data_IF_575580419394
#
_entry.id   IF_575580419394
#
_cell.length_a   1.000
_cell.length_b   1.000
_cell.length_c   1.000
_cell.angle_alpha   90.00
_cell.angle_beta   90.00
_cell.angle_gamma   90.00
#
_symmetry.space_group_name_H-M   'P 1'
#
loop_
_entity.id
_entity.type
_entity.pdbx_description
1 polymer ?
#
# COMPACT_ATOMS: atom_id res chain seq x y z
N UNK A 1 -42.59 9.92 14.63
CA UNK A 1 -41.92 9.50 13.53
C UNK A 1 -40.53 10.28 12.79
N UNK A 2 -38.82 10.56 12.96
CA UNK A 2 -38.55 11.82 12.33
C UNK A 2 -38.17 10.85 10.90
N UNK A 3 -38.40 11.77 10.17
CA UNK A 3 -38.08 11.40 8.64
C UNK A 3 -36.95 11.51 8.45
N UNK A 4 -36.30 10.59 7.63
CA UNK A 4 -35.10 10.74 6.94
C UNK A 4 -34.51 11.76 6.48
N UNK A 5 -33.36 12.59 7.02
CA UNK A 5 -32.75 13.83 6.38
C UNK A 5 -31.61 13.48 5.41
N UNK A 6 -32.00 14.06 4.07
CA UNK A 6 -31.27 13.80 3.11
C UNK A 6 -30.39 14.75 3.10
N UNK A 7 -29.00 14.20 3.31
CA UNK A 7 -27.48 15.45 3.12
C UNK A 7 -27.33 15.15 2.16
N UNK A 8 -26.66 15.75 0.73
CA UNK A 8 -26.05 15.83 -0.29
C UNK A 8 -24.92 15.37 -0.22
N UNK A 9 -24.04 14.82 -1.40
CA UNK A 9 -22.65 14.42 -0.95
C UNK A 9 -22.31 15.96 -0.95
N UNK A 10 -20.75 16.03 -0.39
CA UNK A 10 -20.26 17.33 -0.39
C UNK A 10 -19.30 17.50 -1.82
N UNK A 11 -19.18 18.56 -2.16
CA UNK A 11 -18.38 19.07 -3.20
C UNK A 11 -16.98 18.67 -2.81
N UNK A 12 -16.04 18.60 -3.75
CA UNK A 12 -14.41 18.76 -3.50
C UNK A 12 -14.06 19.56 -4.61
N UNK A 13 -13.13 20.05 -4.35
CA UNK A 13 -12.28 21.42 -5.15
C UNK A 13 -10.86 20.96 -5.76
N UNK A 14 -10.48 21.09 -6.59
CA UNK A 14 -9.43 20.98 -7.97
C UNK A 14 -9.12 22.32 -8.53
N UNK A 15 -8.18 21.74 -9.55
CA UNK A 15 -6.76 22.70 -10.06
C UNK A 15 -8.27 24.19 -10.38
N UNK A 16 -7.77 25.60 -10.05
CA UNK A 16 -8.40 26.40 -10.90
C UNK A 16 -9.99 26.48 -9.47
N UNK A 17 -9.68 25.70 -8.43
CA UNK A 17 -11.08 26.25 -8.35
C UNK A 17 -12.11 25.13 -8.57
N UNK A 18 -12.24 24.60 -9.32
CA UNK A 18 -13.38 23.69 -10.10
C UNK A 18 -13.78 22.21 -8.86
N UNK A 19 -15.57 22.01 -9.03
CA UNK A 19 -15.31 21.04 -8.54
C UNK A 19 -16.41 20.42 -9.12
N UNK A 20 -16.03 19.04 -8.37
CA UNK A 20 -16.64 17.61 -8.70
C UNK A 20 -17.24 17.09 -7.32
N UNK A 21 -18.40 15.79 -7.23
CA UNK A 21 -18.81 15.17 -6.18
C UNK A 21 -17.63 13.82 -6.56
N UNK A 22 -17.53 13.22 -7.63
CA UNK A 22 -16.21 12.67 -7.85
C UNK A 22 -15.12 12.40 -7.93
N UNK A 23 -14.30 12.01 -6.93
CA UNK A 23 -13.00 12.65 -6.88
C UNK A 23 -12.21 12.49 -8.17
N UNK A 24 -12.60 10.95 -9.22
CA UNK A 24 -12.12 10.45 -10.13
C UNK A 24 -12.60 11.48 -11.56
N UNK A 25 -13.67 11.82 -11.70
CA UNK A 25 -14.50 13.04 -12.70
C UNK A 25 -13.75 14.12 -12.32
N UNK A 26 -13.52 14.31 -10.56
CA UNK A 26 -12.45 16.04 -10.78
C UNK A 26 -11.58 15.80 -11.50
N UNK A 27 -10.56 14.98 -11.02
CA UNK A 27 -8.88 14.65 -11.57
C UNK A 27 -9.05 14.68 -12.85
N UNK A 28 -10.25 13.66 -13.79
CA UNK A 28 -9.68 13.87 -14.94
C UNK A 28 -10.49 14.55 -15.78
N UNK A 29 -10.82 15.62 -15.44
CA UNK A 29 -11.60 16.71 -16.55
C UNK A 29 -10.51 17.86 -15.83
N UNK A 30 -9.97 18.23 -14.60
CA UNK A 30 -9.67 19.21 -14.01
C UNK A 30 -8.14 19.18 -13.71
N UNK A 31 -7.59 17.60 -13.25
CA UNK A 31 -6.34 17.68 -12.41
C UNK A 31 -6.93 18.00 -11.15
N UNK A 32 -5.17 17.67 -10.61
CA UNK A 32 -5.38 18.10 -9.14
C UNK A 32 -4.93 19.27 -8.45
N UNK A 33 -5.57 19.61 -6.91
CA UNK A 33 -5.63 20.72 -6.57
C UNK A 33 -4.65 21.65 -6.57
N UNK A 34 -3.14 20.73 -6.44
CA UNK A 34 -1.96 21.42 -6.34
C UNK A 34 -1.80 21.77 -7.45
N UNK A 35 -1.98 21.55 -8.70
CA UNK A 35 -1.40 21.22 -10.30
C UNK A 35 -0.66 22.74 -10.25
N UNK A 36 -0.91 23.92 -10.08
CA UNK A 36 -0.33 25.12 -10.22
C UNK A 36 0.36 25.23 -8.85
N UNK A 37 0.25 25.12 -7.97
CA UNK A 37 1.14 25.40 -6.54
C UNK A 37 2.71 25.21 -6.71
N UNK A 38 3.30 26.58 -6.21
CA UNK A 38 4.83 25.95 -5.86
C UNK A 38 5.22 24.74 -5.34
N UNK A 39 4.99 24.06 -4.29
CA UNK A 39 5.30 22.78 -3.98
C UNK A 39 5.00 21.75 -4.91
N UNK A 40 4.50 21.44 -6.20
CA UNK A 40 3.26 20.73 -7.25
C UNK A 40 4.41 19.79 -7.16
N UNK A 41 4.39 18.61 -7.20
CA UNK A 41 4.97 17.18 -7.64
C UNK A 41 4.84 16.91 -8.72
N UNK A 42 6.32 16.81 -9.63
CA UNK A 42 6.16 17.19 -10.93
C UNK A 42 6.94 15.55 -11.41
N UNK A 43 7.41 14.67 -10.36
CA UNK A 43 7.81 13.25 -10.66
C UNK A 43 7.63 12.95 -9.09
N UNK A 44 7.72 11.57 -9.36
CA UNK A 44 7.54 10.66 -8.29
C UNK A 44 8.20 9.56 -8.09
N UNK A 45 9.72 9.62 -8.18
CA UNK A 45 10.94 9.04 -8.11
C UNK A 45 10.59 7.80 -6.82
N UNK A 46 10.45 6.70 -7.32
CA UNK A 46 10.05 5.08 -6.00
C UNK A 46 11.16 4.09 -6.64
N UNK A 47 11.34 3.80 -4.95
CA UNK A 47 11.57 2.59 -4.74
C UNK A 47 11.26 1.04 -4.85
N UNK A 48 11.42 0.59 -5.91
CA UNK A 48 10.76 -1.35 -5.65
C UNK A 48 11.34 -2.12 -4.79
N UNK A 49 10.41 -2.74 -4.07
CA UNK A 49 10.80 -3.98 -3.34
C UNK A 49 9.93 -5.18 -3.51
N UNK A 50 10.65 -6.48 -3.92
CA UNK A 50 9.70 -7.75 -4.09
C UNK A 50 10.26 -8.83 -4.38
N UNK A 51 10.01 -9.53 -4.45
CA UNK A 51 10.23 -11.22 -5.36
C UNK A 51 10.66 -10.78 -6.85
N UNK A 52 11.36 -11.56 -7.59
CA UNK A 52 11.42 -11.13 -8.93
C UNK A 52 9.88 -11.27 -9.84
N UNK A 53 8.88 -12.16 -9.24
CA UNK A 53 8.01 -12.13 -9.71
C UNK A 53 6.99 -10.61 -9.26
N UNK A 54 7.07 -10.55 -8.45
CA UNK A 54 6.45 -8.96 -7.57
C UNK A 54 6.55 -7.91 -8.56
N UNK A 55 8.42 -8.03 -8.35
CA UNK A 55 8.94 -6.69 -9.08
C UNK A 55 8.28 -6.54 -10.90
N UNK A 56 7.92 -7.81 -11.74
CA UNK A 56 7.97 -7.51 -13.05
C UNK A 56 6.05 -7.25 -12.76
N UNK A 57 5.34 -7.83 -12.27
CA UNK A 57 3.98 -7.42 -12.12
C UNK A 57 3.77 -6.16 -11.62
N UNK A 58 4.65 -5.18 -10.71
CA UNK A 58 4.39 -4.05 -11.01
C UNK A 58 4.97 -3.39 -11.90
N UNK A 59 6.35 -3.76 -12.25
CA UNK A 59 5.86 -2.71 -13.54
C UNK A 59 5.94 -2.69 -14.93
N UNK A 60 4.80 -3.89 -15.40
CA UNK A 60 3.74 -4.26 -15.60
C UNK A 60 2.53 -3.21 -15.43
N UNK A 61 2.41 -3.11 -14.29
CA UNK A 61 1.27 -2.38 -13.97
C UNK A 61 1.82 -0.88 -14.05
N UNK A 62 2.79 -0.60 -13.74
CA UNK A 62 3.68 1.07 -13.89
C UNK A 62 3.38 1.37 -15.31
N UNK A 63 3.39 0.54 -16.19
CA UNK A 63 3.28 0.52 -17.66
C UNK A 63 1.87 1.02 -18.12
N UNK A 64 0.60 -0.03 -17.60
CA UNK A 64 -0.72 0.42 -17.68
C UNK A 64 -1.22 2.10 -16.93
N UNK A 65 -0.30 2.40 -15.77
CA UNK A 65 -0.50 3.75 -15.57
C UNK A 65 -0.15 4.93 -16.50
N UNK A 66 0.51 4.70 -17.13
CA UNK A 66 1.00 5.76 -18.35
C UNK A 66 0.01 6.09 -19.16
N UNK A 67 -1.11 5.35 -19.63
CA UNK A 67 -1.79 5.94 -20.31
C UNK A 67 -3.25 5.49 -20.00
N UNK A 68 -4.46 5.24 -21.45
CA UNK A 68 -5.96 5.28 -20.63
C UNK A 68 -6.42 3.58 -20.18
N UNK A 69 -7.32 3.87 -18.70
CA UNK A 69 -7.05 1.73 -18.51
C UNK A 69 -8.37 2.09 -18.28
N UNK A 70 -9.08 1.30 -18.89
CA UNK A 70 -10.26 1.21 -19.47
C UNK A 70 -10.98 -0.18 -18.62
N UNK A 71 -11.62 -0.30 -17.73
CA UNK A 71 -12.69 -1.47 -17.26
C UNK A 71 -12.98 -2.27 -18.40
N UNK A 72 -12.56 -3.56 -18.49
CA UNK A 72 -12.97 -4.58 -19.40
C UNK A 72 -14.49 -5.37 -19.44
N UNK A 73 -15.10 -5.19 -17.88
CA UNK A 73 -16.33 -5.92 -17.71
C UNK A 73 -17.29 -5.30 -18.53
N UNK A 74 -18.45 -6.22 -19.07
CA UNK A 74 -19.79 -5.77 -20.10
C UNK A 74 -20.44 -5.26 -18.75
N UNK A 75 -20.10 -5.34 -17.87
CA UNK A 75 -21.09 -5.02 -16.39
C UNK A 75 -20.97 -3.77 -16.00
N UNK A 76 -19.32 -2.89 -15.79
CA UNK A 76 -19.44 -2.02 -15.37
C UNK A 76 -19.71 -0.59 -15.90
N UNK A 77 -20.75 -0.07 -15.16
CA UNK A 77 -21.14 1.32 -15.50
C UNK A 77 -20.02 2.04 -15.20
N UNK A 78 -19.65 2.42 -16.78
CA UNK A 78 -18.89 3.88 -17.11
C UNK A 78 -18.90 4.99 -15.89
N UNK A 79 -19.99 4.78 -15.52
CA UNK A 79 -20.36 5.89 -13.93
C UNK A 79 -20.21 5.42 -12.79
N UNK A 80 -20.28 4.09 -12.64
CA UNK A 80 -19.44 3.58 -11.31
C UNK A 80 -17.90 3.17 -11.55
N UNK A 81 -17.68 3.18 -12.68
CA UNK A 81 -15.90 3.08 -13.33
C UNK A 81 -15.58 3.88 -13.87
N UNK A 82 -15.22 5.00 -13.83
CA UNK A 82 -14.61 5.96 -14.39
C UNK A 82 -13.50 5.19 -15.49
N UNK A 83 -13.18 5.98 -16.58
CA UNK A 83 -11.60 5.41 -16.98
C UNK A 83 -10.78 6.26 -16.27
N UNK A 84 -9.42 5.60 -16.49
CA UNK A 84 -8.59 6.54 -15.48
C UNK A 84 -7.81 6.69 -16.95
N UNK A 85 -7.35 8.23 -17.01
CA UNK A 85 -7.03 8.64 -18.26
C UNK A 85 -5.51 8.39 -18.70
N UNK A 86 -4.43 8.06 -17.35
CA UNK A 86 -3.25 7.60 -17.50
C UNK A 86 -2.88 8.86 -15.94
N UNK A 87 -1.42 8.21 -15.76
CA UNK A 87 -0.75 8.99 -14.56
C UNK A 87 -0.60 10.34 -14.60
N UNK A 88 -0.12 10.83 -15.49
CA UNK A 88 0.14 12.29 -16.25
C UNK A 88 -0.94 12.72 -16.29
N UNK A 89 -1.27 12.41 -17.07
CA UNK A 89 -3.44 12.98 -17.08
C UNK A 89 -3.62 13.29 -16.13
N UNK A 90 -4.18 12.34 -15.38
CA UNK A 90 -4.82 12.98 -13.64
C UNK A 90 -4.09 13.68 -12.67
N UNK A 91 -2.98 13.65 -13.07
CA UNK A 91 -1.99 13.99 -11.51
C UNK A 91 -1.36 15.08 -11.95
N UNK A 92 -1.06 15.57 -13.40
CA UNK A 92 0.07 16.67 -13.58
C UNK A 92 1.60 16.30 -13.41
N UNK A 93 1.52 15.16 -13.38
CA UNK A 93 2.66 14.69 -12.34
C UNK A 93 3.34 12.98 -13.28
N UNK A 94 4.54 12.61 -13.51
CA UNK A 94 5.12 12.28 -13.70
C UNK A 94 4.92 10.18 -12.79
N UNK A 95 4.76 9.52 -13.43
CA UNK A 95 5.24 8.13 -12.83
C UNK A 95 6.45 7.40 -13.61
N UNK A 96 7.45 7.39 -13.56
CA UNK A 96 8.12 6.77 -14.10
C UNK A 96 8.59 5.30 -14.11
N UNK A 97 8.31 5.21 -15.63
CA UNK A 97 8.12 4.08 -16.16
C UNK A 97 9.14 2.72 -15.64
N UNK A 98 10.13 3.13 -14.81
CA UNK A 98 11.18 2.51 -14.61
C UNK A 98 11.41 2.64 -13.22
N UNK A 99 12.01 2.05 -12.03
CA UNK A 99 12.28 2.79 -11.13
C UNK A 99 13.22 3.26 -10.58
N UNK A 100 13.42 4.28 -9.42
CA UNK A 100 15.27 5.10 -9.63
C UNK A 100 15.95 3.82 -8.93
N UNK A 101 15.21 3.16 -8.40
CA UNK A 101 16.24 1.33 -7.69
C UNK A 101 15.07 0.49 -7.70
N UNK A 102 15.82 -0.82 -7.41
CA UNK A 102 14.46 -2.03 -6.94
C UNK A 102 15.68 -2.99 -6.91
N UNK A 103 15.34 -3.55 -5.34
CA UNK A 103 15.80 -4.62 -4.48
C UNK A 103 14.93 -5.54 -4.98
N UNK A 104 15.23 -6.66 -5.17
CA UNK A 104 15.18 -7.83 -5.46
C UNK A 104 15.07 -8.84 -3.92
N UNK A 105 13.92 -9.47 -3.35
CA UNK A 105 13.67 -10.39 -2.50
C UNK A 105 14.59 -11.84 -2.83
N UNK A 106 14.96 -12.56 -2.66
CA UNK A 106 15.10 -13.79 -3.11
C UNK A 106 13.93 -14.52 -2.45
N UNK A 107 12.98 -15.50 -3.27
CA UNK A 107 11.71 -16.38 -2.73
C UNK A 107 12.20 -17.13 -1.97
N UNK A 108 13.31 -18.01 -1.82
CA UNK A 108 13.64 -18.83 -1.11
C UNK A 108 13.62 -18.31 0.52
N UNK A 109 14.38 -17.21 -0.11
CA UNK A 109 14.53 -16.50 2.20
C UNK A 109 12.68 -16.09 2.38
N UNK A 110 12.14 -15.84 1.48
CA UNK A 110 10.77 -15.03 1.80
C UNK A 110 10.02 -16.72 2.06
N UNK A 111 10.03 -17.70 1.23
CA UNK A 111 9.40 -19.04 1.48
C UNK A 111 9.94 -19.60 3.12
N UNK A 112 11.02 -19.36 3.18
CA UNK A 112 11.77 -20.06 4.27
C UNK A 112 10.91 -19.25 5.75
N UNK A 113 11.18 -17.78 5.59
CA UNK A 113 10.58 -17.08 6.59
C UNK A 113 8.79 -17.48 6.97
N UNK A 114 8.11 -17.52 5.84
CA UNK A 114 6.57 -17.42 5.82
C UNK A 114 6.56 -18.83 6.49
N UNK A 115 7.04 -19.68 6.65
CA UNK A 115 6.87 -21.37 6.91
C UNK A 115 7.35 -21.44 8.51
N UNK A 116 7.90 -20.64 9.28
CA UNK A 116 7.99 -20.68 10.78
C UNK A 116 6.93 -20.68 11.24
N UNK A 117 6.87 -22.11 12.27
CA UNK A 117 5.47 -22.83 13.30
C UNK A 117 4.93 -21.51 14.25
N UNK A 118 6.03 -20.20 14.33
CA UNK A 118 6.08 -19.01 15.54
C UNK A 118 5.28 -17.96 14.28
N UNK A 119 3.65 -17.69 14.69
CA UNK A 119 3.25 -16.75 13.86
C UNK A 119 4.26 -15.12 14.31
N UNK A 120 4.65 -15.00 15.26
CA UNK A 120 5.14 -13.66 15.86
C UNK A 120 6.85 -13.76 14.87
N UNK A 121 7.57 -14.61 14.97
CA UNK A 121 8.81 -14.93 14.29
C UNK A 121 8.76 -14.68 12.59
N UNK A 122 7.65 -15.82 12.16
CA UNK A 122 7.26 -15.13 10.58
C UNK A 122 7.03 -13.69 10.57
N UNK A 123 6.06 -13.24 10.54
CA UNK A 123 5.69 -11.79 10.27
C UNK A 123 6.87 -11.52 10.73
N UNK A 124 7.80 -11.29 11.38
CA UNK A 124 9.13 -10.43 12.19
C UNK A 124 10.52 -10.95 10.96
N UNK A 125 10.00 -11.65 10.36
CA UNK A 125 11.92 -12.42 9.78
C UNK A 125 11.21 -11.99 7.82
N UNK A 126 10.04 -11.71 7.81
CA UNK A 126 9.92 -11.49 6.35
C UNK A 126 9.91 -9.73 6.59
N UNK A 127 8.90 -9.39 7.56
CA UNK A 127 9.37 -7.80 8.22
C UNK A 127 10.95 -7.40 8.09
N UNK A 128 12.26 -8.65 8.49
CA UNK A 128 13.45 -7.97 8.33
C UNK A 128 14.09 -7.74 7.16
N UNK A 129 13.35 -9.04 6.11
CA UNK A 129 13.48 -9.28 4.78
C UNK A 129 13.51 -7.68 3.80
N UNK A 130 12.15 -7.22 3.80
CA UNK A 130 11.69 -5.68 3.72
C UNK A 130 12.51 -4.65 4.27
N UNK A 131 12.46 -4.66 5.56
CA UNK A 131 12.92 -3.34 6.20
C UNK A 131 15.21 -3.35 6.07
N UNK A 132 15.51 -4.16 5.58
CA UNK A 132 17.08 -4.31 5.06
C UNK A 132 17.10 -3.62 3.63
N UNK A 133 16.78 -4.62 2.74
CA UNK A 133 15.97 -3.97 1.35
C UNK A 133 15.56 -2.58 1.28
N UNK A 134 14.81 -1.41 2.26
CA UNK A 134 14.37 -0.24 2.80
C UNK A 134 15.32 0.63 2.82
N UNK A 135 16.40 0.15 3.95
CA UNK A 135 18.13 0.23 4.75
C UNK A 135 18.95 0.24 3.40
N UNK A 136 18.91 -0.47 2.37
CA UNK A 136 19.89 -0.06 1.36
C UNK A 136 18.97 0.51 0.30
N UNK A 137 17.98 0.93 -0.30
CA UNK A 137 17.21 1.69 -0.87
C UNK A 137 17.78 3.36 -0.45
N UNK A 138 17.46 3.74 0.98
CA UNK A 138 17.95 4.61 1.23
C UNK A 138 18.91 5.14 1.53
N UNK A 139 20.10 4.02 2.00
CA UNK A 139 21.30 4.34 2.54
C UNK A 139 22.09 5.01 0.86
N UNK A 140 21.63 5.20 -0.05
CA UNK A 140 22.06 6.02 -1.19
C UNK A 140 21.13 7.34 -1.50
N UNK A 141 22.09 8.23 -2.30
CA UNK A 141 21.75 9.40 -2.38
C UNK A 141 20.67 9.92 -2.96
N UNK A 142 20.19 8.88 -3.84
CA UNK A 142 18.72 9.07 -4.74
C UNK A 142 17.65 9.39 -4.21
N UNK A 143 17.03 10.92 -3.94
CA UNK A 143 15.66 10.92 -3.52
C UNK A 143 14.55 10.02 -3.80
N UNK A 144 14.11 9.82 -3.35
CA UNK A 144 12.79 9.05 -3.24
C UNK A 144 11.94 9.67 -2.39
N UNK A 145 10.50 9.86 -3.62
CA UNK A 145 9.28 10.25 -3.10
C UNK A 145 8.78 9.08 -1.90
N UNK A 146 8.39 7.85 -2.52
CA UNK A 146 8.20 6.62 -2.14
C UNK A 146 8.67 5.13 -2.37
N UNK A 147 8.12 4.20 -1.26
CA UNK A 147 9.10 3.32 -1.73
C UNK A 147 7.87 1.51 -1.94
N UNK A 148 7.83 1.28 -2.81
CA UNK A 148 6.69 0.35 -2.96
C UNK A 148 7.57 -0.88 -2.94
N UNK A 149 6.42 -1.51 -1.97
CA UNK A 149 6.45 -2.79 -1.71
C UNK A 149 5.66 -3.88 -1.98
N UNK A 150 6.28 -4.87 -2.87
CA UNK A 150 5.01 -5.87 -3.44
C UNK A 150 5.73 -6.92 -2.82
N UNK A 151 4.54 -7.47 -2.23
CA UNK A 151 4.03 -8.83 -1.66
C UNK A 151 3.67 -9.96 -2.15
N UNK A 152 4.28 -10.97 -1.97
CA UNK A 152 3.58 -12.50 -2.25
C UNK A 152 2.49 -13.02 -1.89
N UNK A 153 1.33 -13.66 -2.48
CA UNK A 153 -0.19 -14.10 -1.78
C UNK A 153 0.35 -14.78 -0.08
N UNK A 154 1.45 -15.36 -0.59
CA UNK A 154 1.68 -16.39 0.91
C UNK A 154 1.88 -15.39 2.12
N UNK A 155 2.60 -14.42 1.74
CA UNK A 155 2.97 -13.63 2.91
C UNK A 155 2.00 -13.26 3.88
N UNK A 156 0.87 -12.74 2.77
CA UNK A 156 -0.87 -12.07 3.44
C UNK A 156 -1.20 -13.00 3.87
N UNK A 157 -0.93 -14.57 3.29
CA UNK A 157 -2.14 -15.73 3.94
C UNK A 157 -1.24 -16.36 5.51
N UNK A 158 0.34 -16.38 5.17
CA UNK A 158 0.61 -16.80 6.55
C UNK A 158 1.15 -15.49 7.81
N UNK A 159 1.43 -14.32 7.43
CA UNK A 159 1.21 -13.32 8.16
C UNK A 159 0.81 -12.63 8.85
N UNK A 160 -0.55 -13.06 8.93
CA UNK A 160 -1.86 -12.13 9.68
C UNK A 160 -2.10 -12.66 10.61
N UNK A 161 -3.40 -12.05 11.81
CA UNK A 161 -3.81 -12.37 12.88
C UNK A 161 -4.48 -13.74 12.45
N UNK A 162 -4.31 -14.89 13.45
CA UNK A 162 -4.96 -15.94 13.67
C UNK A 162 -4.77 -16.97 12.19
N UNK A 163 -3.61 -16.37 11.41
CA UNK A 163 -2.92 -17.22 10.27
C UNK A 163 -2.16 -18.72 10.95
N UNK A 164 -2.31 -19.39 10.19
CA UNK A 164 -2.06 -21.14 10.18
C UNK A 164 -1.30 -21.25 9.13
N UNK A 165 -0.28 -22.09 9.41
CA UNK A 165 0.70 -23.15 8.28
C UNK A 165 0.48 -24.22 8.44
N UNK A 166 0.32 -24.95 7.31
CA UNK A 166 0.40 -26.82 7.36
C UNK A 166 1.90 -26.99 7.44
N UNK A 167 2.40 -27.97 8.17
CA UNK A 167 3.77 -28.47 8.21
C UNK A 167 5.15 -27.56 8.41
N UNK A 168 4.10 -26.58 9.51
CA UNK A 168 5.24 -25.38 9.71
C UNK A 168 6.86 -25.86 10.36
N UNK A 169 7.94 -25.15 10.23
CA UNK A 169 9.71 -25.61 10.37
C UNK A 169 9.53 -24.61 12.03
N UNK A 170 10.31 -25.59 12.85
CA UNK A 170 10.15 -25.11 13.91
C UNK A 170 8.97 -25.01 15.27
N UNK A 171 9.56 -24.68 16.49
CA UNK A 171 8.35 -24.72 17.71
C UNK A 171 7.80 -23.07 18.00
N UNK A 172 6.71 -23.16 17.90
CA UNK A 172 5.83 -21.88 18.56
C UNK A 172 5.62 -22.18 19.86
N UNK A 173 6.18 -20.91 20.45
CA UNK A 173 5.52 -20.10 22.08
C UNK A 173 3.98 -20.67 22.50
N UNK A 174 3.69 -21.41 23.86
CA UNK A 174 2.40 -21.13 23.70
C UNK A 174 2.15 -19.54 23.57
N UNK A 175 0.57 -19.33 24.20
CA UNK A 175 0.48 -17.88 24.01
C UNK A 175 0.53 -17.30 25.30
N UNK A 176 0.38 -17.62 26.35
CA UNK A 176 0.98 -17.52 27.60
C UNK A 176 2.25 -17.10 28.05
N UNK A 177 3.36 -17.59 27.26
CA UNK A 177 5.03 -17.51 27.10
C UNK A 177 4.83 -16.16 26.23
N UNK A 178 4.49 -16.04 24.99
CA UNK A 178 4.36 -15.03 24.05
C UNK A 178 4.09 -13.38 24.73
N UNK A 179 2.56 -13.85 25.44
CA UNK A 179 2.28 -12.47 26.02
C UNK A 179 3.19 -12.00 27.18
N UNK A 180 3.72 -12.65 28.09
CA UNK A 180 4.85 -12.67 29.12
C UNK A 180 5.71 -12.09 28.84
N UNK A 181 6.62 -12.48 27.19
CA UNK A 181 7.82 -11.96 26.43
C UNK A 181 7.41 -10.65 26.07
N UNK A 182 6.48 -10.30 25.22
CA UNK A 182 5.88 -9.11 25.00
C UNK A 182 6.00 -7.95 26.03
N UNK A 183 5.76 -8.19 27.37
CA UNK A 183 5.76 -7.80 28.18
C UNK A 183 7.37 -7.47 28.79
N UNK A 184 8.18 -7.73 28.50
CA UNK A 184 9.88 -7.98 28.88
C UNK A 184 9.65 -8.52 29.81
N UNK A 185 9.53 -9.61 29.82
CA UNK A 185 9.82 -10.78 30.93
C UNK A 185 10.57 -12.20 30.28
N UNK A 186 12.06 -12.17 30.97
CA UNK A 186 12.60 -12.84 30.28
C UNK A 186 12.46 -14.35 30.82
N UNK A 187 12.49 -14.82 29.50
CA UNK A 187 12.10 -16.59 29.99
C UNK A 187 13.60 -17.35 29.82
N UNK A 188 13.90 -17.91 31.03
CA UNK A 188 15.25 -18.27 30.56
C UNK A 188 15.50 -19.82 29.96
N UNK A 189 14.39 -20.53 29.79
CA UNK A 189 14.61 -21.83 29.07
C UNK A 189 14.72 -21.76 27.62
N UNK A 190 14.23 -20.06 26.89
CA UNK A 190 14.25 -20.45 25.46
C UNK A 190 15.37 -18.68 25.20
N UNK A 191 16.94 -19.00 25.57
CA UNK A 191 17.40 -17.56 25.17
C UNK A 191 17.80 -16.91 23.53
N UNK A 192 17.60 -18.48 22.76
CA UNK A 192 18.06 -18.08 21.15
C UNK A 192 17.17 -17.15 20.33
N UNK A 193 15.79 -16.97 21.40
CA UNK A 193 14.83 -16.09 20.10
C UNK A 193 15.12 -14.78 21.13
N UNK A 194 15.22 -13.43 20.70
CA UNK A 194 15.21 -12.07 20.66
C UNK A 194 13.80 -12.25 21.31
N UNK A 195 13.48 -11.30 22.78
CA UNK A 195 12.42 -11.10 23.09
C UNK A 195 11.53 -10.04 22.32
N UNK A 196 12.29 -9.47 21.91
CA UNK A 196 11.44 -8.10 20.75
C UNK A 196 10.74 -8.51 19.66
N UNK A 197 11.04 -9.95 19.38
CA UNK A 197 9.96 -10.63 18.65
C UNK A 197 8.47 -10.41 18.80
N UNK A 198 8.79 -10.78 19.48
CA UNK A 198 6.90 -10.89 20.44
C UNK A 198 6.39 -9.49 21.25
N UNK A 199 7.22 -8.68 20.81
CA UNK A 199 6.80 -6.76 21.79
C UNK A 199 6.04 -6.43 19.82
N UNK A 200 5.95 -7.05 19.01
CA UNK A 200 5.31 -6.76 17.53
C UNK A 200 4.41 -7.78 17.45
N UNK A 201 2.98 -6.96 16.58
CA UNK A 201 1.93 -7.87 16.13
C UNK A 201 2.35 -8.89 15.36
N UNK A 202 1.75 -10.31 15.36
CA UNK A 202 2.34 -11.27 13.64
C UNK A 202 1.71 -10.52 12.92
N UNK A 203 1.02 -9.79 12.72
CA UNK A 203 0.77 -8.91 11.53
C UNK A 203 1.57 -8.79 10.62
N UNK A 204 2.41 -8.83 9.06
CA UNK A 204 3.32 -8.14 8.32
C UNK A 204 2.93 -6.33 7.92
N UNK A 205 1.55 -6.14 8.13
CA UNK A 205 1.43 -5.07 7.33
C UNK A 205 1.39 -4.14 8.26
N UNK A 206 0.69 -4.35 9.76
CA UNK A 206 0.95 -3.51 11.04
C UNK A 206 2.20 -3.49 10.99
N UNK A 207 3.56 -4.44 11.18
CA UNK A 207 4.53 -4.81 11.94
C UNK A 207 5.87 -3.97 10.52
N UNK A 208 5.72 -3.97 9.32
CA UNK A 208 6.20 -3.24 8.40
C UNK A 208 6.28 -1.76 8.29
N UNK A 209 4.76 -1.54 8.52
CA UNK A 209 4.09 0.39 8.35
C UNK A 209 4.76 0.79 9.70
N UNK A 210 4.85 -0.15 11.24
CA UNK A 210 5.31 0.51 12.03
C UNK A 210 7.05 0.83 12.21
N UNK A 211 7.29 -0.35 11.70
CA UNK A 211 8.91 -0.32 11.58
C UNK A 211 10.00 0.49 10.25
N UNK A 212 9.10 0.90 9.42
CA UNK A 212 9.54 1.33 8.43
C UNK A 212 9.27 2.76 8.44
N UNK A 213 8.88 3.28 9.09
CA UNK A 213 8.70 4.76 10.09
C UNK A 213 9.92 5.49 10.44
N UNK A 214 10.79 4.64 10.84
CA UNK A 214 12.06 5.20 11.22
C UNK A 214 12.82 5.46 9.80
N UNK A 215 12.45 5.39 8.39
CA UNK A 215 13.09 5.58 7.55
C UNK A 215 12.06 7.05 6.28
N UNK A 216 12.70 7.75 5.95
CA UNK A 216 11.83 9.03 5.32
C UNK A 216 11.15 9.12 4.29
N UNK A 217 11.28 7.84 3.24
CA UNK A 217 10.23 7.57 2.27
C UNK A 217 8.96 6.54 2.66
N UNK A 218 8.08 7.20 2.54
CA UNK A 218 6.53 6.59 3.14
C UNK A 218 6.54 5.09 1.81
N UNK A 219 6.04 3.52 2.64
CA UNK A 219 6.15 2.54 1.74
C UNK A 219 4.59 2.36 1.73
N UNK A 220 3.96 2.18 0.38
CA UNK A 220 3.24 1.49 -0.28
C UNK A 220 2.95 -0.03 -0.79
N UNK A 221 2.66 -1.12 0.16
CA UNK A 221 2.64 -2.01 0.50
C UNK A 221 1.48 -2.63 -0.94
N UNK A 222 1.76 -3.24 -1.61
CA UNK A 222 0.76 -3.52 -2.76
C UNK A 222 0.73 -5.63 -2.89
N UNK A 223 -0.03 -5.82 -2.51
CA UNK A 223 -0.20 -7.52 -2.86
C UNK A 223 0.04 -8.03 -4.36
N UNK A 224 0.90 -8.88 -4.87
CA UNK A 224 0.89 -8.91 -6.18
C UNK A 224 -0.62 -9.26 -6.92
N UNK A 225 -1.73 -10.11 -6.16
CA UNK A 225 -2.70 -10.45 -6.80
C UNK A 225 -3.35 -9.03 -6.83
N UNK A 226 -3.25 -8.05 -6.48
CA UNK A 226 -3.65 -6.63 -6.70
C UNK A 226 -3.31 -6.10 -8.66
N UNK A 227 -1.64 -6.80 -8.77
CA UNK A 227 -1.14 -6.29 -10.08
C UNK A 227 -1.42 -6.62 -10.79
N UNK A 228 -2.56 -7.45 -11.18
CA UNK A 228 -3.50 -8.24 -12.50
C UNK A 228 -3.35 -7.27 -13.35
N UNK A 229 -3.22 -7.32 -14.40
CA UNK A 229 -3.36 -6.41 -15.59
C UNK A 229 -4.69 -6.91 -16.68
N UNK A 230 -5.67 -7.50 -16.08
CA UNK A 230 -6.83 -7.70 -16.59
C UNK A 230 -7.90 -8.08 -15.73
N UNK A 231 -9.50 -8.03 -15.98
CA UNK A 231 -10.51 -8.18 -15.33
C UNK A 231 -10.99 -9.51 -15.20
N UNK A 232 -10.43 -10.22 -15.94
CA UNK A 232 -10.52 -11.56 -16.20
C UNK A 232 -10.86 -12.42 -14.44
N UNK A 233 -11.95 -12.95 -14.50
CA UNK A 233 -12.16 -13.76 -12.77
C UNK A 233 -11.45 -15.45 -13.77
N UNK A 234 -10.51 -15.62 -12.33
CA UNK A 234 -10.77 -16.80 -12.49
C UNK A 234 -10.62 -17.97 -11.38
N UNK A 235 -11.06 -18.92 -11.34
CA UNK A 235 -11.16 -19.19 -10.16
C UNK A 235 -10.59 -19.38 -9.28
N UNK A 236 -10.57 -19.80 -8.39
CA UNK A 236 -10.03 -19.67 -6.94
C UNK A 236 -8.67 -18.99 -6.49
N UNK A 237 -9.07 -17.32 -7.29
CA UNK A 237 -8.19 -16.19 -7.70
C UNK A 237 -8.99 -15.30 -6.81
N UNK A 238 -8.46 -14.20 -6.03
CA UNK A 238 -8.79 -12.88 -5.35
C UNK A 238 -9.38 -12.39 -6.38
N UNK A 239 -11.03 -12.01 -5.83
CA UNK A 239 -12.03 -11.34 -6.87
C UNK A 239 -11.12 -9.42 -6.12
N UNK A 240 -11.09 -8.75 -7.86
CA UNK A 240 -10.64 -7.60 -7.34
C UNK A 240 -11.72 -6.64 -7.90
N UNK A 241 -11.66 -5.16 -7.79
CA UNK A 241 -12.38 -4.16 -8.27
C UNK A 241 -11.84 -3.95 -9.57
N UNK A 242 -12.70 -3.56 -10.17
CA UNK A 242 -12.46 -3.25 -12.32
C UNK A 242 -11.21 -2.51 -12.12
N UNK A 243 -10.22 -2.83 -13.14
CA UNK A 243 -9.10 -2.22 -13.63
C UNK A 243 -8.88 -0.99 -13.32
N UNK A 244 -9.88 -0.34 -13.98
CA UNK A 244 -9.41 1.63 -14.06
C UNK A 244 -9.92 2.04 -12.57
N UNK A 245 -10.43 1.02 -11.71
CA UNK A 245 -10.47 1.52 -9.86
C UNK A 245 -9.35 1.39 -9.51
N UNK A 246 -8.82 0.01 -9.89
CA UNK A 246 -7.10 -0.09 -9.19
C UNK A 246 -6.44 0.88 -9.72
N UNK A 247 -6.10 1.10 -10.99
CA UNK A 247 -5.76 2.23 -11.71
C UNK A 247 -5.97 3.71 -10.54
N UNK A 248 -6.64 4.43 -10.29
CA UNK A 248 -7.71 5.47 -9.46
C UNK A 248 -7.04 5.60 -7.94
N UNK A 249 -7.42 4.18 -7.44
CA UNK A 249 -6.22 3.92 -5.90
C UNK A 249 -5.29 3.36 -5.92
N UNK A 250 -4.31 3.05 -6.71
CA UNK A 250 -3.30 3.06 -6.52
C UNK A 250 -2.43 4.26 -7.18
N UNK A 251 -2.91 5.07 -8.13
CA UNK A 251 -2.66 6.41 -8.70
C UNK A 251 -2.40 7.34 -7.48
N UNK A 252 -3.91 7.13 -7.03
CA UNK A 252 -4.46 8.60 -6.09
C UNK A 252 -2.90 8.19 -4.80
N UNK A 253 -2.90 7.19 -4.43
CA UNK A 253 -2.25 6.71 -2.88
C UNK A 253 -0.94 7.24 -3.51
N UNK A 254 -0.23 6.91 -4.98
CA UNK A 254 0.98 7.34 -4.74
C UNK A 254 0.91 8.96 -5.48
N UNK A 255 0.83 9.48 -5.90
CA UNK A 255 0.33 11.09 -5.76
C UNK A 255 0.73 11.65 -4.69
N UNK A 256 -0.64 11.14 -3.26
CA UNK A 256 -0.74 11.52 -2.42
C UNK A 256 0.85 11.20 -1.85
N UNK A 257 1.15 10.13 -1.24
CA UNK A 257 2.34 9.64 -0.65
C UNK A 257 3.28 10.48 -1.18
N UNK A 258 3.60 10.45 -2.29
CA UNK A 258 4.72 11.60 -3.32
C UNK A 258 4.68 13.11 -3.11
N UNK A 259 3.89 13.39 -2.09
CA UNK A 259 3.52 14.98 -2.00
C UNK A 259 2.46 15.42 -2.33
N UNK A 260 1.57 14.93 -3.68
CA UNK A 260 0.54 15.73 -3.93
C UNK A 260 -0.86 15.83 -3.53
N UNK A 261 -1.50 16.88 -3.68
CA UNK A 261 -2.72 16.91 -2.91
C UNK A 261 -3.77 16.72 -4.37
N UNK A 262 -4.27 15.93 -4.55
CA UNK A 262 -5.20 15.63 -5.75
C UNK A 262 -6.21 16.46 -5.26
N UNK A 263 -7.08 16.64 -3.90
CA UNK A 263 -8.39 17.07 -3.71
C UNK A 263 -8.71 17.79 -2.72
N UNK A 264 -9.34 19.04 -2.28
CA UNK A 264 -9.65 19.03 -0.87
C UNK A 264 -11.27 19.61 -0.78
N UNK A 265 -11.73 19.31 0.37
CA UNK A 265 -13.14 19.46 0.74
C UNK A 265 -13.66 20.71 0.39
N UNK A 266 -14.37 21.38 -0.43
CA UNK A 266 -14.92 22.72 -1.18
C UNK A 266 -15.50 23.55 0.15
N UNK A 267 -15.90 22.75 1.12
CA UNK A 267 -16.36 23.29 2.30
C UNK A 267 -16.07 23.47 3.17
N UNK A 268 -14.78 23.09 3.02
CA UNK A 268 -13.32 23.40 4.49
C UNK A 268 -13.37 24.70 5.28
N UNK A 269 -13.34 25.00 6.01
CA UNK A 269 -13.52 26.52 6.61
C UNK A 269 -12.07 27.19 6.89
N UNK A 270 -11.84 27.91 6.77
CA UNK A 270 -10.69 28.82 6.88
C UNK A 270 -10.40 29.17 8.33
N UNK A 271 -9.53 28.57 8.77
CA UNK A 271 -9.14 28.64 10.08
C UNK A 271 -9.56 27.45 11.23
N UNK A 272 -10.23 26.37 10.70
CA UNK A 272 -10.66 25.14 11.78
C UNK A 272 -9.81 23.79 11.27
N UNK A 273 -9.58 23.33 12.18
CA UNK A 273 -8.75 21.74 12.25
C UNK A 273 -10.19 21.28 12.77
N UNK A 274 -10.33 19.98 12.72
CA UNK A 274 -11.11 19.29 12.50
C UNK A 274 -10.08 18.20 13.31
N UNK A 275 -9.97 17.38 14.18
CA UNK A 275 -8.84 15.85 14.73
C UNK A 275 -9.95 15.21 15.76
N UNK A 276 -9.61 14.05 14.62
CA UNK A 276 -10.18 12.68 14.69
C UNK A 276 -9.53 11.83 15.44
N UNK A 277 -9.87 11.21 16.55
CA UNK A 277 -9.11 10.34 17.35
C UNK A 277 -9.46 8.91 17.15
N UNK A 278 -9.23 7.53 17.21
CA UNK A 278 -10.06 6.64 16.96
C UNK A 278 -9.52 5.49 17.64
N UNK A 279 -9.69 4.81 18.31
CA UNK A 279 -9.33 3.79 18.97
C UNK A 279 -9.22 2.36 18.50
N UNK A 280 -7.79 1.47 18.67
CA UNK A 280 -7.93 0.36 17.88
C UNK A 280 -6.85 -0.81 18.88
#
# INVERSE_FOLDING_TARGET
MEQPQFIPEPELEFRYGQRAVDPRVGLALFGPYDADSAGHVRSIPYGLIGTSEGVQKFLQFAQLLQGPVLSSTKSSSTRLWPAFPGFDAAFACALPERPARTEELHTSEVDAAVQHEDPNQRAYDVVELYLSAIARLVAREEQLSTIICTVPEVVYKNCRPKSYVHSGVGEALPSPQRVARARGIRDITNLERPNTIYRFSPDFRRQIKARAMQFEPPIQIIRETTLRPTDERKFGERLLSPLSDRAWNLGTALYYKGGGRPWRLATARDGVCYVGVVFH
#
